data_IF_571453014377
#
_entry.id   IF_571453014377
#
_cell.length_a   1.000
_cell.length_b   1.000
_cell.length_c   1.000
_cell.angle_alpha   90.00
_cell.angle_beta   90.00
_cell.angle_gamma   90.00
#
_symmetry.space_group_name_H-M   'P 1'
#
loop_
_entity.id
_entity.type
_entity.pdbx_description
1 polymer ?
#
# COMPACT_ATOMS: atom_id res chain seq x y z
N UNK A 1 -6.09 -5.78 3.28
CA UNK A 1 -5.66 -5.13 4.70
C UNK A 1 -6.78 -5.52 5.14
N UNK A 2 -7.79 -5.00 5.55
CA UNK A 2 -9.52 -5.61 6.07
C UNK A 2 -9.54 -7.44 6.18
N UNK A 3 -9.36 -8.21 5.23
CA UNK A 3 -9.52 -9.10 5.15
C UNK A 3 -8.39 -10.43 5.67
N UNK A 4 -7.20 -9.47 5.70
CA UNK A 4 -5.99 -10.09 6.31
C UNK A 4 -6.01 -10.25 8.28
N UNK A 5 -6.46 -9.46 8.33
CA UNK A 5 -6.11 -8.88 9.70
C UNK A 5 -6.77 -9.60 11.02
N UNK A 6 -7.98 -10.44 10.87
CA UNK A 6 -9.06 -11.63 11.45
C UNK A 6 -9.53 -12.87 10.92
N UNK A 7 -8.26 -13.84 10.13
CA UNK A 7 -9.19 -15.10 9.68
C UNK A 7 -8.54 -15.96 10.81
N UNK A 8 -9.17 -16.88 10.94
CA UNK A 8 -10.23 -17.54 10.21
C UNK A 8 -11.51 -16.99 10.56
N UNK A 9 -12.23 -16.25 11.54
CA UNK A 9 -13.79 -16.67 12.29
C UNK A 9 -14.36 -15.23 12.61
N UNK A 10 -13.54 -13.61 12.09
CA UNK A 10 -13.72 -12.59 12.41
C UNK A 10 -13.72 -11.47 11.34
N UNK A 11 -14.83 -11.12 10.76
CA UNK A 11 -14.85 -9.98 10.17
C UNK A 11 -14.47 -8.84 10.77
N UNK A 12 -13.16 -7.91 10.45
CA UNK A 12 -12.74 -6.79 11.36
C UNK A 12 -13.88 -5.93 10.08
N UNK A 13 -14.83 -5.04 10.55
CA UNK A 13 -15.69 -4.10 10.78
C UNK A 13 -14.84 -3.09 10.85
N UNK A 14 -14.39 -2.21 10.14
CA UNK A 14 -13.71 -0.82 10.26
C UNK A 14 -15.39 0.41 10.27
N UNK A 15 -15.40 0.71 11.28
CA UNK A 15 -16.27 1.89 11.34
C UNK A 15 -15.99 2.91 10.53
N UNK A 16 -17.37 3.74 9.57
CA UNK A 16 -17.40 4.62 8.59
C UNK A 16 -17.09 6.37 9.24
N UNK A 17 -16.24 6.33 10.33
CA UNK A 17 -15.20 7.20 10.49
C UNK A 17 -14.22 7.63 10.00
N UNK A 18 -14.26 8.40 9.35
CA UNK A 18 -13.08 9.45 9.45
C UNK A 18 -11.64 9.08 10.13
N UNK A 19 -12.49 9.30 11.38
CA UNK A 19 -11.25 9.47 12.20
C UNK A 19 -10.43 7.88 12.57
N UNK A 20 -12.01 6.93 12.67
CA UNK A 20 -11.31 5.37 12.90
C UNK A 20 -10.63 4.67 12.24
N UNK A 21 -10.58 5.34 10.16
CA UNK A 21 -10.32 4.70 9.45
C UNK A 21 -8.46 5.35 9.58
N UNK A 22 -8.17 6.74 9.63
CA UNK A 22 -6.94 7.53 9.91
C UNK A 22 -6.18 6.89 10.89
N UNK A 23 -7.34 6.51 12.12
CA UNK A 23 -5.94 5.43 13.22
C UNK A 23 -6.00 4.33 13.10
N UNK A 24 -6.46 3.64 11.87
CA UNK A 24 -6.24 2.53 11.27
C UNK A 24 -5.01 2.29 10.50
N UNK A 25 -5.35 3.12 9.88
CA UNK A 25 -4.13 3.27 8.85
C UNK A 25 -2.89 3.74 9.40
N UNK A 26 -2.76 4.60 10.46
CA UNK A 26 -1.96 5.06 11.44
C UNK A 26 -1.12 3.61 12.53
N UNK A 27 -2.01 2.97 12.83
CA UNK A 27 -1.53 1.52 13.24
C UNK A 27 -0.91 0.65 12.60
N UNK A 28 -1.38 0.73 11.55
CA UNK A 28 -1.02 -0.71 10.82
C UNK A 28 0.41 -0.62 10.28
N UNK A 29 1.43 -1.42 10.45
CA UNK A 29 2.52 -1.42 9.94
C UNK A 29 2.99 -1.56 8.57
N UNK A 30 3.64 -0.70 7.71
CA UNK A 30 3.71 -1.01 6.66
C UNK A 30 3.51 -1.91 5.52
N UNK A 31 4.21 -3.06 5.62
CA UNK A 31 4.20 -4.19 4.99
C UNK A 31 2.31 -4.65 5.56
N UNK A 32 1.95 -4.26 6.22
CA UNK A 32 0.22 -4.79 5.72
C UNK A 32 -0.12 -3.94 4.65
N UNK A 33 0.11 -2.56 4.16
CA UNK A 33 -0.49 -2.26 2.84
C UNK A 33 0.12 -2.73 2.10
N UNK A 34 -1.30 -3.43 0.88
CA UNK A 34 -0.93 -3.90 -0.37
C UNK A 34 -0.15 -3.23 -0.83
N UNK A 35 0.71 -4.11 -2.12
CA UNK A 35 1.45 -3.61 -2.96
C UNK A 35 3.18 -3.04 -2.64
N UNK A 36 3.02 -2.92 -1.24
CA UNK A 36 4.61 -2.49 -0.30
C UNK A 36 5.26 -4.06 -0.42
N UNK A 37 6.56 -4.46 -0.86
CA UNK A 37 7.20 -5.29 -1.31
C UNK A 37 8.35 -4.79 -0.29
N UNK A 38 9.07 -5.87 -0.08
CA UNK A 38 10.39 -6.49 0.71
C UNK A 38 11.48 -5.18 0.52
N UNK A 39 11.23 -5.32 -0.56
CA UNK A 39 12.66 -3.81 -1.12
C UNK A 39 12.00 -2.61 -0.51
N UNK A 40 10.73 -2.07 -0.82
CA UNK A 40 10.51 -0.73 -0.43
C UNK A 40 10.26 -0.77 1.26
N UNK A 41 9.92 -1.84 1.92
CA UNK A 41 9.59 -1.98 3.43
C UNK A 41 10.77 -1.98 3.81
N UNK A 42 11.96 -2.47 3.20
CA UNK A 42 13.55 -2.33 3.83
C UNK A 42 14.02 -0.61 3.41
N UNK A 43 13.63 -0.44 2.80
CA UNK A 43 13.94 1.02 1.97
C UNK A 43 13.51 2.22 3.31
N UNK A 44 11.93 2.20 3.69
CA UNK A 44 11.35 3.22 4.33
C UNK A 44 12.09 2.92 5.71
N UNK A 45 12.17 1.47 6.04
CA UNK A 45 12.84 1.38 7.39
C UNK A 45 14.52 1.60 7.64
N UNK A 46 14.76 1.26 6.53
CA UNK A 46 16.23 2.02 6.69
C UNK A 46 16.74 3.17 6.71
N UNK A 47 15.68 4.04 5.68
CA UNK A 47 16.43 5.48 5.44
C UNK A 47 15.27 6.36 6.34
N UNK A 48 14.45 5.79 6.85
CA UNK A 48 13.49 7.39 7.75
C UNK A 48 13.12 6.60 8.66
N UNK A 49 13.36 4.89 9.36
CA UNK A 49 12.58 4.69 10.15
C UNK A 49 11.40 4.77 10.37
N UNK A 50 10.24 4.79 9.27
CA UNK A 50 9.22 4.28 9.35
C UNK A 50 8.82 3.00 9.48
N UNK A 51 8.16 2.63 10.60
CA UNK A 51 7.39 1.53 10.89
C UNK A 51 6.23 1.26 10.39
N UNK A 52 5.51 2.30 10.89
CA UNK A 52 3.66 2.47 10.50
C UNK A 52 3.26 3.67 9.30
N UNK A 53 2.08 3.26 9.19
CA UNK A 53 1.49 4.31 8.31
C UNK A 53 1.13 5.82 8.78
N UNK A 54 1.42 5.71 10.19
CA UNK A 54 1.67 7.06 10.67
C UNK A 54 3.02 7.89 10.48
N UNK A 55 3.84 7.29 10.77
CA UNK A 55 5.57 7.79 10.55
C UNK A 55 5.19 8.15 9.10
N UNK A 56 4.56 7.74 8.19
CA UNK A 56 4.81 7.80 6.86
C UNK A 56 3.93 8.89 6.16
N UNK A 57 2.74 9.32 7.14
CA UNK A 57 2.42 10.37 6.98
C UNK A 57 3.24 11.76 7.41
N UNK A 58 3.65 12.00 8.21
CA UNK A 58 4.44 12.80 9.07
C UNK A 58 5.83 12.70 8.44
N UNK A 59 6.38 12.08 7.58
CA UNK A 59 7.26 11.64 6.67
C UNK A 59 6.88 11.94 5.44
N UNK A 60 6.25 12.89 5.25
CA UNK A 60 5.90 12.92 3.56
C UNK A 60 6.53 13.26 2.64
N UNK A 61 7.67 15.17 3.13
CA UNK A 61 8.20 15.71 2.62
C UNK A 61 8.96 14.37 2.01
N UNK A 62 9.49 13.57 2.76
CA UNK A 62 10.98 12.99 2.38
C UNK A 62 10.20 11.79 1.55
N UNK A 63 9.31 11.48 1.67
CA UNK A 63 8.88 10.40 0.65
C UNK A 63 8.77 11.06 -0.71
N UNK A 64 8.91 12.99 -1.29
CA UNK A 64 8.63 13.42 -1.69
C UNK A 64 10.18 13.42 -2.72
N UNK A 65 10.75 13.47 -1.89
CA UNK A 65 12.65 13.81 -2.34
C UNK A 65 13.04 12.17 -2.75
N UNK A 66 12.69 11.10 -2.22
CA UNK A 66 13.16 10.12 -1.99
C UNK A 66 12.58 8.98 -3.40
N UNK A 67 11.19 9.06 -3.81
CA UNK A 67 10.46 8.93 -5.13
C UNK A 67 10.06 9.68 -5.61
N UNK A 68 9.75 8.90 -6.82
CA UNK A 68 8.94 9.48 -8.05
C UNK A 68 7.51 10.22 -7.27
N UNK A 69 6.71 10.88 -7.93
CA UNK A 69 5.44 11.93 -7.22
C UNK A 69 4.55 10.75 -7.70
N UNK A 70 4.58 9.93 -8.47
CA UNK A 70 2.87 8.83 -8.58
C UNK A 70 3.15 7.69 -7.11
N UNK A 71 4.22 7.48 -7.12
CA UNK A 71 4.73 6.36 -5.54
C UNK A 71 4.78 7.28 -4.46
N UNK A 72 5.30 8.70 -4.38
CA UNK A 72 4.79 8.87 -3.18
C UNK A 72 3.24 9.50 -2.89
N UNK A 73 2.89 10.16 -3.80
CA UNK A 73 1.15 10.28 -3.53
C UNK A 73 0.35 8.99 -3.66
N UNK A 74 0.95 7.73 -4.25
CA UNK A 74 -0.14 6.63 -3.96
C UNK A 74 0.38 6.05 -2.21
N UNK A 75 1.55 6.09 -2.02
CA UNK A 75 2.33 5.86 -0.28
C UNK A 75 1.34 6.95 0.43
N UNK A 76 1.27 8.18 0.45
CA UNK A 76 0.27 9.18 0.98
C UNK A 76 -1.23 8.72 1.62
N UNK A 77 -1.30 8.46 0.06
CA UNK A 77 -3.29 8.03 0.29
C UNK A 77 -3.12 6.87 1.15
N UNK A 78 -2.08 6.00 0.65
CA UNK A 78 -2.56 4.57 1.48
C UNK A 78 -2.57 5.16 3.03
N UNK A 79 -1.54 6.04 3.76
CA UNK A 79 -1.56 6.54 4.88
C UNK A 79 -3.05 7.54 5.27
N UNK A 80 -3.71 8.05 4.22
CA UNK A 80 -5.20 8.32 4.91
C UNK A 80 -6.32 7.46 4.21
N UNK A 81 -6.19 6.21 3.87
CA UNK A 81 -7.07 5.43 3.47
C UNK A 81 -7.74 6.09 2.33
N UNK A 82 -7.33 6.58 1.68
CA UNK A 82 -7.93 6.70 0.48
C UNK A 82 -7.34 6.27 -1.03
N UNK A 83 -8.20 5.08 -1.06
CA UNK A 83 -7.84 4.60 -2.56
C UNK A 83 -8.72 5.98 -3.65
N UNK A 84 -7.79 6.71 -4.46
CA UNK A 84 -8.12 6.99 -6.03
C UNK A 84 -7.71 5.64 -6.69
N UNK A 85 -8.38 4.59 -6.96
CA UNK A 85 -8.38 4.21 -7.83
C UNK A 85 -8.10 4.78 -9.24
N UNK A 86 -7.18 5.14 -9.82
CA UNK A 86 -6.60 5.62 -10.77
C UNK A 86 -7.51 4.58 -12.28
N UNK A 87 -8.75 4.68 -12.19
CA UNK A 87 -9.61 5.03 -13.69
C UNK A 87 -8.80 5.75 -14.27
N UNK A 88 -7.38 5.58 -14.53
CA UNK A 88 -6.97 6.27 -15.77
C UNK A 88 -7.13 5.75 -16.80
N UNK A 89 -7.82 6.36 -17.90
CA UNK A 89 -8.60 6.36 -19.33
C UNK A 89 -9.74 5.82 -19.41
N UNK A 90 -10.79 6.40 -20.03
CA UNK A 90 -11.61 6.11 -21.23
C UNK A 90 -10.76 5.28 -22.01
N UNK A 91 -11.57 3.77 -21.74
CA UNK A 91 -11.88 2.94 -23.07
C UNK A 91 -12.09 1.62 -22.71
N UNK A 92 -13.06 1.43 -23.74
CA UNK A 92 -13.50 0.33 -23.57
C UNK A 92 -12.79 -0.65 -23.78
N UNK A 93 -11.62 -1.57 -23.07
CA UNK A 93 -10.59 -2.43 -23.09
C UNK A 93 -11.19 -3.30 -22.06
N UNK A 94 -11.96 -4.74 -22.80
CA UNK A 94 -11.84 -6.13 -21.99
C UNK A 94 -10.61 -6.36 -21.43
N UNK A 95 -10.06 -6.75 -20.07
CA UNK A 95 -8.58 -7.02 -19.68
C UNK A 95 -8.17 -8.20 -20.91
N UNK A 96 -7.12 -7.71 -21.50
CA UNK A 96 -6.65 -8.50 -22.70
C UNK A 96 -4.68 -8.14 -21.70
N UNK A 97 -4.44 -10.05 -21.68
CA UNK A 97 -3.32 -10.26 -20.82
C UNK A 97 -2.25 -9.97 -21.68
N UNK A 98 -1.68 -8.34 -20.63
CA UNK A 98 -0.25 -7.62 -21.44
C UNK A 98 0.96 -8.75 -21.44
N UNK A 99 1.00 -9.84 -20.66
CA UNK A 99 2.28 -10.61 -20.63
C UNK A 99 2.09 -12.30 -20.34
N UNK A 100 2.43 -13.18 -21.22
CA UNK A 100 2.66 -14.36 -20.84
C UNK A 100 4.25 -14.68 -20.40
N UNK A 101 4.34 -14.91 -18.86
CA UNK A 101 6.05 -15.60 -18.83
C UNK A 101 5.59 -16.91 -18.34
N UNK A 102 6.75 -17.52 -18.92
CA UNK A 102 6.54 -19.18 -18.03
C UNK A 102 8.15 -19.12 -18.02
N UNK A 103 8.32 -19.11 -16.39
CA UNK A 103 9.08 -19.58 -15.37
C UNK A 103 9.76 -20.65 -14.80
N UNK A 104 10.35 -22.02 -15.50
CA UNK A 104 10.48 -23.08 -15.28
C UNK A 104 11.76 -22.72 -13.96
N UNK A 105 11.51 -22.77 -13.06
CA UNK A 105 13.01 -23.39 -11.90
C UNK A 105 12.91 -24.74 -11.65
N UNK A 106 13.96 -24.94 -12.20
CA UNK A 106 14.79 -26.15 -11.87
C UNK A 106 15.66 -26.39 -10.57
N UNK A 107 15.12 -26.93 -9.45
CA UNK A 107 15.51 -27.09 -8.40
C UNK A 107 16.71 -28.16 -8.39
N UNK A 108 18.15 -26.91 -8.22
CA UNK A 108 19.17 -28.40 -8.42
C UNK A 108 19.33 -28.80 -6.77
#
# INVERSE_FOLDING_TARGET
VCSDINKPNGQYVLPFNRQAVVKFCHHLPVRKFGGIGKVKEKLLAQLLSISTGGDLFARRYDLFHLFSETTAQWLLQLSVGSSTGSSGGNDEDTPTRKSVRYCTCIKG
#
